data_IF_345243611351
#
_entry.id   IF_345243611351
#
_cell.length_a   1.000
_cell.length_b   1.000
_cell.length_c   1.000
_cell.angle_alpha   90.00
_cell.angle_beta   90.00
_cell.angle_gamma   90.00
#
_symmetry.space_group_name_H-M   'P 1'
#
loop_
_entity.id
_entity.type
_entity.pdbx_description
1 polymer ?
#
# COMPACT_ATOMS: atom_id res chain seq x y z
N UNK A 1 31.43 -15.22 16.74
CA UNK A 1 30.38 -14.46 16.82
C UNK A 1 29.64 -13.92 15.72
N UNK A 2 30.63 -13.85 14.32
CA UNK A 2 29.96 -12.96 13.34
C UNK A 2 28.96 -13.17 12.65
N UNK A 3 28.50 -14.74 12.32
CA UNK A 3 27.22 -15.32 11.83
C UNK A 3 26.22 -15.05 12.62
N UNK A 4 26.14 -14.76 13.69
CA UNK A 4 24.57 -14.73 14.12
C UNK A 4 24.40 -12.86 13.99
N UNK A 5 25.46 -12.35 14.43
CA UNK A 5 24.96 -10.12 13.95
C UNK A 5 24.37 -10.02 12.44
N UNK A 6 25.19 -10.66 11.51
CA UNK A 6 24.55 -10.71 10.10
C UNK A 6 23.34 -11.09 9.85
N UNK A 7 22.97 -12.38 10.34
CA UNK A 7 21.88 -12.81 10.58
C UNK A 7 20.75 -12.21 11.10
N UNK A 8 20.97 -11.29 12.05
CA UNK A 8 20.12 -10.27 12.99
C UNK A 8 19.61 -9.22 12.27
N UNK A 9 20.87 -8.64 11.04
CA UNK A 9 21.08 -7.67 10.38
C UNK A 9 19.85 -8.18 9.06
N UNK A 10 20.52 -9.13 8.26
CA UNK A 10 18.94 -9.47 7.30
C UNK A 10 17.41 -9.91 7.87
N UNK A 11 17.44 -10.54 9.17
CA UNK A 11 16.43 -10.11 9.56
C UNK A 11 15.31 -8.71 9.45
N UNK A 12 16.37 -8.10 10.50
CA UNK A 12 15.77 -6.58 10.69
C UNK A 12 15.67 -5.34 9.21
N UNK A 13 16.44 -6.05 8.16
CA UNK A 13 15.94 -5.39 6.84
C UNK A 13 14.77 -5.95 5.94
N UNK A 14 14.65 -7.13 6.21
CA UNK A 14 13.52 -8.07 5.89
C UNK A 14 12.03 -7.40 6.56
N UNK A 15 12.11 -7.31 7.62
CA UNK A 15 11.37 -6.87 8.70
C UNK A 15 10.81 -5.41 8.43
N UNK A 16 11.44 -4.67 8.24
CA UNK A 16 11.08 -3.16 7.70
C UNK A 16 10.89 -2.91 6.36
N UNK A 17 11.08 -3.78 5.54
CA UNK A 17 10.80 -3.87 4.49
C UNK A 17 9.26 -4.67 4.01
N UNK A 18 9.27 -5.71 4.60
CA UNK A 18 7.71 -6.34 5.33
C UNK A 18 6.68 -5.01 5.88
N UNK A 19 7.28 -4.30 7.16
CA UNK A 19 6.85 -3.43 7.53
C UNK A 19 6.32 -1.83 6.44
N UNK A 20 7.69 -1.65 5.73
CA UNK A 20 7.33 -0.40 4.89
C UNK A 20 5.88 -0.89 3.68
N UNK A 21 5.89 -2.49 3.55
CA UNK A 21 4.88 -2.96 2.71
C UNK A 21 3.33 -2.32 3.18
N UNK A 22 2.78 -2.90 4.37
CA UNK A 22 2.16 -2.58 5.58
C UNK A 22 1.63 -1.50 5.64
N UNK A 23 2.76 -0.42 5.55
CA UNK A 23 2.43 1.22 6.27
C UNK A 23 1.86 1.89 4.71
N UNK A 24 2.61 1.82 3.23
CA UNK A 24 1.92 2.07 1.85
C UNK A 24 0.49 1.54 1.88
N UNK A 25 0.53 0.05 2.74
CA UNK A 25 -0.80 -0.32 2.45
C UNK A 25 -1.98 -0.01 3.28
N UNK A 26 -1.61 0.45 4.44
CA UNK A 26 -2.19 1.27 5.66
C UNK A 26 -3.04 2.43 5.38
N UNK A 27 -2.04 2.90 4.60
CA UNK A 27 -2.20 4.66 4.06
C UNK A 27 -3.13 4.74 3.10
N UNK A 28 -3.15 3.46 1.81
CA UNK A 28 -3.78 3.73 0.93
C UNK A 28 -5.55 3.24 1.39
N UNK A 29 -5.46 2.07 2.23
CA UNK A 29 -6.76 2.01 2.95
C UNK A 29 -7.40 2.44 3.99
N UNK A 30 -6.73 3.61 3.96
CA UNK A 30 -7.37 5.46 4.73
C UNK A 30 -7.70 5.89 3.89
N UNK A 31 -7.12 5.92 2.95
CA UNK A 31 -7.92 6.91 1.55
C UNK A 31 -9.15 6.25 0.85
N UNK A 32 -8.97 4.86 0.82
CA UNK A 32 -10.15 4.02 0.34
C UNK A 32 -11.28 4.05 1.19
N UNK A 33 -10.94 3.69 2.53
CA UNK A 33 -12.39 3.89 3.29
C UNK A 33 -13.18 5.45 3.36
N UNK A 34 -12.50 6.38 3.68
CA UNK A 34 -12.99 8.01 3.76
C UNK A 34 -13.73 7.98 2.54
N UNK A 35 -12.62 7.52 1.03
CA UNK A 35 -13.81 7.84 -0.31
C UNK A 35 -14.94 6.87 0.15
N UNK A 36 -14.92 5.49 0.58
CA UNK A 36 -16.30 4.37 0.44
C UNK A 36 -17.07 5.59 1.06
N UNK A 37 -17.01 5.99 2.28
CA UNK A 37 -17.76 6.34 3.50
C UNK A 37 -18.53 7.74 1.97
N UNK A 38 -17.64 8.81 2.32
CA UNK A 38 -18.46 10.03 0.82
C UNK A 38 -18.91 9.50 0.07
N UNK A 39 -18.57 7.97 -0.69
CA UNK A 39 -19.54 7.78 -1.84
C UNK A 39 -20.94 7.08 -1.44
N UNK A 40 -20.79 6.41 -0.69
CA UNK A 40 -22.21 5.93 0.59
C UNK A 40 -22.92 7.15 0.59
N UNK A 41 -22.22 8.39 1.29
CA UNK A 41 -23.10 9.75 1.83
C UNK A 41 -23.85 10.26 0.94
N UNK A 42 -22.84 10.15 -0.59
CA UNK A 42 -23.26 10.93 -1.89
C UNK A 42 -24.54 9.86 -2.56
N UNK A 43 -24.42 8.90 -2.34
CA UNK A 43 -25.49 7.82 -2.66
C UNK A 43 -26.56 7.99 -2.73
N UNK A 44 -26.84 8.21 -0.86
CA UNK A 44 -27.63 7.78 -0.09
C UNK A 44 -28.36 9.47 -0.51
N UNK A 45 -28.11 10.60 -0.78
CA UNK A 45 -28.31 12.53 -1.02
C UNK A 45 -29.25 12.07 -2.22
N UNK A 46 -28.86 11.46 -3.31
CA UNK A 46 -29.08 11.21 -4.68
C UNK A 46 -30.26 10.02 -4.62
N UNK A 47 -30.28 9.08 -3.82
CA UNK A 47 -31.78 8.45 -3.74
C UNK A 47 -32.40 8.61 -2.90
N UNK A 48 -32.03 9.21 -2.23
CA UNK A 48 -33.33 9.54 -0.83
C UNK A 48 -33.79 11.25 -1.15
N UNK A 49 -33.81 12.07 -1.93
CA UNK A 49 -34.08 13.19 -2.26
C UNK A 49 -34.37 13.98 -1.05
N UNK A 50 -33.18 13.56 -0.08
CA UNK A 50 -33.25 14.50 1.35
C UNK A 50 -32.50 15.73 0.91
N UNK A 51 -33.35 16.77 1.33
CA UNK A 51 -32.33 17.73 1.50
C UNK A 51 -31.69 18.63 2.94
N UNK A 52 -30.57 17.40 2.28
CA UNK A 52 -28.96 17.57 2.70
C UNK A 52 -28.30 18.77 2.16
N UNK A 53 -28.71 20.08 2.29
CA UNK A 53 -28.32 21.02 2.18
C UNK A 53 -27.63 21.75 3.16
N UNK A 54 -26.71 20.96 3.86
CA UNK A 54 -25.91 21.10 4.64
C UNK A 54 -24.49 21.18 4.12
N UNK A 55 -23.92 22.65 4.66
CA UNK A 55 -22.41 22.48 4.16
C UNK A 55 -21.40 21.36 4.54
N UNK A 56 -20.57 20.35 3.67
CA UNK A 56 -20.11 20.73 2.56
C UNK A 56 -20.66 19.40 1.38
N UNK A 57 -21.83 19.08 2.17
CA UNK A 57 -22.41 18.02 1.31
C UNK A 57 -23.48 18.54 -0.04
N UNK A 58 -23.74 19.79 -0.11
CA UNK A 58 -24.12 20.30 -1.18
C UNK A 58 -22.83 20.36 -2.10
N UNK A 59 -21.82 20.61 -1.76
CA UNK A 59 -20.65 21.18 -2.94
C UNK A 59 -20.38 19.75 -3.77
N UNK A 60 -21.00 18.60 -3.04
CA UNK A 60 -20.70 17.57 -3.64
C UNK A 60 -21.56 17.43 -5.04
N UNK A 61 -21.12 17.80 -6.25
CA UNK A 61 -21.36 17.55 -7.20
C UNK A 61 -21.06 16.69 -7.92
N UNK A 62 -21.20 15.87 -9.29
CA UNK A 62 -21.05 14.49 -9.97
C UNK A 62 -19.49 14.49 -10.30
N UNK A 63 -18.94 16.33 -10.79
CA UNK A 63 -17.61 16.18 -11.15
C UNK A 63 -16.67 16.36 -10.19
N UNK A 64 -17.28 16.58 -8.67
CA UNK A 64 -16.15 16.35 -7.92
C UNK A 64 -16.03 15.24 -7.41
N UNK A 65 -17.10 13.85 -7.68
CA UNK A 65 -17.27 12.69 -6.98
C UNK A 65 -16.09 11.92 -8.86
N UNK A 66 -16.15 12.01 -9.73
CA UNK A 66 -15.62 11.77 -10.30
C UNK A 66 -14.09 12.02 -10.94
N UNK A 67 -13.86 13.04 -10.38
CA UNK A 67 -12.31 13.65 -10.17
C UNK A 67 -11.82 12.89 -8.66
N UNK A 68 -12.74 13.11 -7.27
CA UNK A 68 -11.99 12.04 -6.39
C UNK A 68 -12.09 10.53 -6.56
N UNK A 69 -12.75 10.13 -7.50
CA UNK A 69 -12.67 8.87 -7.95
C UNK A 69 -11.21 8.41 -8.53
N UNK A 70 -11.24 9.39 -9.51
CA UNK A 70 -10.06 9.66 -10.13
C UNK A 70 -8.35 9.52 -9.47
N UNK A 71 -8.16 10.35 -8.40
CA UNK A 71 -7.05 10.12 -7.37
C UNK A 71 -7.34 8.90 -6.43
N UNK A 72 -8.55 8.39 -6.14
CA UNK A 72 -8.16 6.82 -5.53
C UNK A 72 -7.71 5.89 -6.19
N UNK A 73 -8.28 6.14 -7.90
CA UNK A 73 -8.15 4.77 -8.46
C UNK A 73 -6.24 5.09 -8.78
N UNK A 74 -6.29 6.56 -9.15
CA UNK A 74 -4.31 6.29 -9.47
C UNK A 74 -3.92 5.73 -7.69
N UNK A 75 -4.29 6.35 -6.80
CA UNK A 75 -3.97 5.55 -5.56
C UNK A 75 -3.80 4.20 -5.68
N UNK A 76 -4.80 3.48 -6.13
CA UNK A 76 -5.26 2.47 -6.21
C UNK A 76 -3.98 1.57 -7.00
N UNK A 77 -3.46 1.64 -8.32
CA UNK A 77 -2.97 1.96 -9.19
C UNK A 77 -0.81 1.28 -8.54
N UNK A 78 -0.75 2.59 -7.68
CA UNK A 78 0.19 2.98 -7.55
C UNK A 78 1.02 1.90 -6.62
N UNK A 79 -0.38 1.40 -5.69
CA UNK A 79 -0.11 0.16 -4.34
C UNK A 79 0.00 -1.01 -5.09
N UNK A 80 -0.90 -1.21 -6.25
CA UNK A 80 -0.66 -2.54 -6.99
C UNK A 80 0.66 -2.60 -7.54
N UNK A 81 0.94 -1.52 -7.91
CA UNK A 81 2.18 -1.81 -8.81
C UNK A 81 3.05 -1.89 -7.99
N UNK A 82 3.35 -0.94 -6.90
CA UNK A 82 4.26 -1.40 -5.42
C UNK A 82 4.41 -2.93 -4.65
N UNK A 83 2.70 -3.55 -5.15
CA UNK A 83 2.54 -4.54 -4.08
C UNK A 83 3.44 -5.70 -5.86
N UNK A 84 3.15 -5.50 -6.93
CA UNK A 84 3.25 -6.70 -7.83
C UNK A 84 4.85 -6.61 -8.21
N UNK A 85 5.10 -5.04 -8.42
CA UNK A 85 6.69 -5.06 -8.62
C UNK A 85 7.56 -5.46 -7.12
N UNK A 86 7.48 -5.42 -5.98
CA UNK A 86 7.88 -6.15 -5.48
C UNK A 86 7.43 -7.48 -4.67
N UNK A 87 6.72 -8.24 -5.37
CA UNK A 87 6.44 -9.73 -4.94
C UNK A 87 6.89 -10.60 -5.09
N UNK A 88 7.23 -11.31 -6.31
CA UNK A 88 8.41 -12.58 -6.46
C UNK A 88 9.60 -12.37 -7.28
N UNK A 89 9.26 -11.50 -8.14
CA UNK A 89 11.25 -11.20 -8.39
C UNK A 89 12.23 -10.44 -7.47
N UNK A 90 11.80 -9.56 -6.82
CA UNK A 90 12.59 -9.32 -6.45
C UNK A 90 12.81 -10.06 -4.72
N UNK A 91 11.64 -10.62 -4.16
CA UNK A 91 11.71 -11.89 -3.01
C UNK A 91 12.98 -12.91 -3.33
N UNK A 92 12.91 -13.44 -4.69
CA UNK A 92 13.88 -14.39 -4.87
C UNK A 92 15.02 -13.54 -5.61
N UNK A 93 15.24 -12.71 -5.58
CA UNK A 93 16.57 -12.29 -6.08
C UNK A 93 16.95 -12.04 -4.95
N UNK A 94 16.51 -11.79 -3.66
CA UNK A 94 16.96 -11.24 -2.84
C UNK A 94 17.30 -12.46 -1.62
N UNK A 95 16.96 -13.35 -1.67
CA UNK A 95 16.87 -14.96 -1.34
C UNK A 95 18.33 -15.31 -2.11
N UNK A 96 18.30 -15.19 -3.26
CA UNK A 96 19.70 -16.08 -4.26
C UNK A 96 20.57 -15.42 -3.38
N UNK A 97 20.51 -13.94 -3.02
CA UNK A 97 21.63 -12.98 -3.21
C UNK A 97 22.19 -13.40 -1.90
N UNK A 98 21.14 -13.85 -0.79
CA UNK A 98 21.48 -14.24 0.65
C UNK A 98 22.59 -15.55 0.67
N UNK A 99 21.47 -16.47 0.07
CA UNK A 99 22.32 -17.75 -0.06
C UNK A 99 23.43 -17.43 -0.99
N UNK A 100 23.85 -16.72 -2.15
CA UNK A 100 25.10 -16.52 -2.66
C UNK A 100 25.99 -16.52 -1.82
N UNK A 101 25.73 -14.87 -0.90
CA UNK A 101 26.72 -14.42 -0.01
C UNK A 101 27.13 -15.29 1.21
N UNK A 102 26.15 -16.44 1.87
CA UNK A 102 26.58 -17.29 2.57
C UNK A 102 27.86 -18.82 1.99
N UNK A 103 27.08 -18.94 0.37
CA UNK A 103 27.76 -20.32 0.33
C UNK A 103 29.55 -19.31 -0.30
N UNK A 104 29.70 -18.37 -0.51
CA UNK A 104 31.13 -17.92 -1.14
C UNK A 104 31.63 -17.38 0.33
N UNK A 105 30.87 -16.98 1.96
CA UNK A 105 31.72 -17.29 3.04
C UNK A 105 32.15 -18.41 3.46
N UNK A 106 31.03 -19.47 3.36
CA UNK A 106 31.43 -21.03 3.88
C UNK A 106 32.62 -21.62 2.36
N UNK A 107 33.14 -21.00 1.78
CA UNK A 107 34.14 -21.19 0.52
C UNK A 107 35.81 -21.15 0.90
N UNK A 108 35.66 -19.81 2.08
CA UNK A 108 36.77 -19.33 2.23
C UNK A 108 37.26 -19.97 3.80
N UNK A 109 36.60 -20.95 4.21
CA UNK A 109 36.94 -21.34 6.07
C UNK A 109 37.12 -22.85 5.22
#
# INVERSE_FOLDING_TARGET
METKFDFDKEQSELQKLASRKVIKLKSFYKQLFIYTIILILYLLKEYTKLPLNVFPINLLNGVIMILWAAVVIGSAIDVFASFKIFDEDWEARKVKSILERRNKKQKWE
#
